data_IF_044130882708
#
_entry.id   IF_044130882708
#
_cell.length_a   1.000
_cell.length_b   1.000
_cell.length_c   1.000
_cell.angle_alpha   90.00
_cell.angle_beta   90.00
_cell.angle_gamma   90.00
#
_symmetry.space_group_name_H-M   'P 1'
#
loop_
_entity.id
_entity.type
_entity.pdbx_description
1 polymer ?
#
# COMPACT_ATOMS: atom_id res chain seq x y z
N UNK A 1 20.14 9.01 -9.54
CA UNK A 1 18.68 9.41 -9.35
C UNK A 1 18.62 9.97 -8.13
N UNK A 2 18.49 11.29 -7.44
CA UNK A 2 17.94 11.96 -6.07
C UNK A 2 16.69 11.85 -6.28
N UNK A 3 15.91 11.02 -5.35
CA UNK A 3 14.23 11.26 -4.98
C UNK A 3 14.20 12.09 -3.92
N UNK A 4 13.19 12.28 -3.31
CA UNK A 4 12.31 13.46 -2.46
C UNK A 4 12.24 12.30 -0.83
N UNK A 5 13.40 12.54 0.30
CA UNK A 5 13.53 11.72 1.34
C UNK A 5 13.38 13.00 2.78
N UNK A 6 12.14 12.31 3.36
CA UNK A 6 11.55 10.92 3.02
C UNK A 6 10.14 10.85 2.10
N UNK A 7 9.86 10.13 1.80
CA UNK A 7 9.05 9.46 0.74
C UNK A 7 7.98 9.51 1.57
N UNK A 8 6.61 10.00 1.16
CA UNK A 8 5.40 10.21 2.12
C UNK A 8 4.60 9.70 0.74
N UNK A 9 3.91 8.05 0.77
CA UNK A 9 2.48 7.97 -0.23
C UNK A 9 1.76 8.40 0.23
N UNK A 10 0.81 8.42 -0.92
CA UNK A 10 -0.63 8.59 -1.31
C UNK A 10 -1.30 7.81 0.31
N UNK A 11 -2.12 8.28 0.57
CA UNK A 11 -3.34 7.47 1.47
C UNK A 11 -4.34 6.71 0.11
N UNK A 12 -3.72 5.48 0.71
CA UNK A 12 -4.85 4.02 0.28
C UNK A 12 -6.06 3.97 1.00
N UNK A 13 -6.60 3.46 0.40
CA UNK A 13 -8.22 3.22 0.59
C UNK A 13 -8.10 1.46 0.48
N UNK A 14 -8.68 1.06 1.62
CA UNK A 14 -8.83 -0.93 2.31
C UNK A 14 -9.81 -0.88 1.10
N UNK A 15 -9.81 -1.97 0.07
CA UNK A 15 -10.37 -2.58 -0.71
C UNK A 15 -11.55 -3.70 0.45
N UNK A 16 -12.62 -4.18 -0.02
CA UNK A 16 -13.87 -4.57 0.24
C UNK A 16 -13.54 -6.04 0.70
N UNK A 17 -13.02 -6.41 -1.01
CA UNK A 17 -12.15 -7.94 -0.93
C UNK A 17 -10.71 -7.77 -0.21
N UNK A 18 -10.32 -7.44 0.07
CA UNK A 18 -9.30 -7.32 1.29
C UNK A 18 -9.55 -7.97 2.76
N UNK A 19 -10.90 -7.90 3.11
CA UNK A 19 -10.89 -7.93 4.27
C UNK A 19 -11.31 -9.50 4.24
N UNK A 20 -10.53 -9.87 5.72
CA UNK A 20 -10.42 -11.70 5.68
C UNK A 20 -11.79 -12.60 6.14
N UNK A 21 -12.27 -13.42 6.44
CA UNK A 21 -13.62 -13.87 7.26
C UNK A 21 -13.57 -13.76 8.42
N UNK A 22 -12.65 -13.26 9.16
CA UNK A 22 -13.09 -13.12 10.27
C UNK A 22 -12.75 -11.10 10.15
N UNK A 23 -13.02 -10.81 9.36
CA UNK A 23 -13.33 -8.96 9.39
C UNK A 23 -12.33 -8.43 9.85
N UNK A 24 -11.16 -8.90 9.52
CA UNK A 24 -9.66 -8.06 9.40
C UNK A 24 -9.63 -7.79 8.52
N UNK A 25 -8.07 -6.84 7.87
CA UNK A 25 -7.74 -6.60 6.79
C UNK A 25 -6.84 -7.67 6.96
N UNK A 26 -6.57 -8.66 5.57
CA UNK A 26 -5.84 -9.53 5.71
C UNK A 26 -4.01 -9.08 5.37
N UNK A 27 -3.58 -9.93 6.02
CA UNK A 27 -2.16 -9.78 5.71
C UNK A 27 -1.16 -9.85 4.70
N UNK A 28 -1.70 -10.49 3.61
CA UNK A 28 -1.48 -10.59 2.27
C UNK A 28 -1.14 -9.31 1.69
N UNK A 29 -2.80 -8.58 1.63
CA UNK A 29 -2.87 -7.51 1.23
C UNK A 29 -1.85 -6.23 1.36
N UNK A 30 -1.10 -6.04 2.52
CA UNK A 30 -0.04 -5.61 2.90
C UNK A 30 0.73 -4.99 1.50
N UNK A 31 1.14 -6.20 1.19
CA UNK A 31 2.24 -5.93 0.17
C UNK A 31 1.45 -5.44 -1.42
N UNK A 32 0.39 -5.35 -1.44
CA UNK A 32 -0.35 -4.73 -2.53
C UNK A 32 0.13 -3.28 -2.22
N UNK A 33 -0.42 -2.85 -0.92
CA UNK A 33 -0.04 -1.16 -0.15
C UNK A 33 1.29 -0.96 -0.24
N UNK A 34 2.48 -1.38 0.16
CA UNK A 34 3.50 -1.63 -0.30
C UNK A 34 3.98 -1.38 -1.96
N UNK A 35 3.82 -2.28 -2.53
CA UNK A 35 4.09 -2.17 -3.90
C UNK A 35 3.41 -1.05 -4.72
N UNK A 36 2.18 -0.75 -4.19
CA UNK A 36 1.46 0.59 -5.30
C UNK A 36 2.75 1.74 -4.15
N UNK A 37 3.01 1.82 -3.05
CA UNK A 37 3.82 3.22 -2.89
C UNK A 37 5.06 2.82 -3.43
N UNK A 38 5.52 1.91 -3.51
CA UNK A 38 6.96 1.47 -4.69
C UNK A 38 6.89 2.30 -5.66
N UNK A 39 5.30 1.77 -6.45
CA UNK A 39 5.22 2.41 -7.89
C UNK A 39 4.93 4.05 -8.02
N UNK A 40 4.67 4.47 -7.04
CA UNK A 40 4.30 6.16 -6.60
C UNK A 40 6.28 7.21 -6.15
N UNK A 41 6.72 5.99 -5.47
CA UNK A 41 8.16 6.57 -5.34
C UNK A 41 9.34 6.23 -6.16
N UNK A 42 9.09 5.68 -7.46
CA UNK A 42 9.79 5.18 -8.28
C UNK A 42 9.33 5.31 -9.81
N UNK A 43 8.47 5.94 -9.68
CA UNK A 43 7.59 6.76 -11.58
C UNK A 43 8.50 7.61 -12.38
#
# INVERSE_FOLDING_TARGET
MAYPAPFEGSIQKVEDQWIDYNGHFNMAYYNVIFDRCGDEAFA
#
